data_IF_416588212716
#
_entry.id   IF_416588212716
#
_cell.length_a   1.000
_cell.length_b   1.000
_cell.length_c   1.000
_cell.angle_alpha   90.00
_cell.angle_beta   90.00
_cell.angle_gamma   90.00
#
_symmetry.space_group_name_H-M   'P 1'
#
loop_
_entity.id
_entity.type
_entity.pdbx_description
1 polymer ?
#
# COMPACT_ATOMS: atom_id res chain seq x y z
N UNK A 1 2.29 -13.10 8.43
CA UNK A 1 1.46 -13.75 9.70
C UNK A 1 1.78 -14.87 9.63
N UNK A 2 1.76 -15.95 8.56
CA UNK A 2 1.87 -17.61 8.96
C UNK A 2 3.31 -17.70 9.08
N UNK A 3 4.45 -17.20 8.22
CA UNK A 3 6.01 -17.10 9.00
C UNK A 3 6.50 -16.30 9.60
N UNK A 4 6.08 -15.99 10.51
CA UNK A 4 6.69 -14.97 11.94
C UNK A 4 5.87 -15.54 12.68
N UNK A 5 4.55 -16.29 13.09
CA UNK A 5 4.19 -16.60 14.12
C UNK A 5 3.56 -18.08 14.07
N UNK A 6 3.39 -18.56 12.91
CA UNK A 6 2.56 -19.83 12.95
C UNK A 6 1.65 -20.45 14.06
N UNK A 7 2.21 -22.04 14.85
CA UNK A 7 1.20 -22.02 15.98
C UNK A 7 2.13 -22.47 16.91
N UNK A 8 3.21 -20.90 17.32
CA UNK A 8 3.56 -21.58 18.09
C UNK A 8 3.47 -21.01 19.44
N UNK A 9 3.60 -21.65 20.40
CA UNK A 9 3.31 -21.38 21.91
C UNK A 9 4.47 -20.85 22.44
N UNK A 10 3.60 -20.01 23.34
CA UNK A 10 4.71 -18.35 24.22
C UNK A 10 5.78 -19.43 25.08
N UNK A 11 5.01 -19.42 26.02
CA UNK A 11 5.53 -20.53 27.21
C UNK A 11 5.79 -21.45 27.42
N UNK A 12 4.85 -22.01 26.78
CA UNK A 12 4.75 -23.94 27.11
C UNK A 12 4.99 -24.50 25.98
N UNK A 13 5.67 -25.90 26.07
CA UNK A 13 5.59 -26.65 25.38
C UNK A 13 4.38 -27.41 24.90
N UNK A 14 2.91 -27.66 25.76
CA UNK A 14 2.23 -28.14 25.16
C UNK A 14 0.58 -27.06 25.76
N UNK A 15 -0.06 -27.31 25.21
CA UNK A 15 -1.76 -26.50 25.12
C UNK A 15 -2.11 -26.74 26.83
N UNK A 16 -2.32 -25.46 27.06
CA UNK A 16 -3.02 -25.38 28.38
C UNK A 16 -4.70 -25.27 28.75
N UNK A 17 -5.21 -24.71 27.93
CA UNK A 17 -6.53 -24.77 27.49
C UNK A 17 -7.18 -23.56 29.11
N UNK A 18 -6.27 -22.86 28.70
CA UNK A 18 -6.65 -21.47 29.60
C UNK A 18 -6.99 -20.23 28.55
N UNK A 19 -7.90 -19.31 29.66
CA UNK A 19 -7.89 -17.89 28.55
C UNK A 19 -7.24 -17.22 28.46
N UNK A 20 -5.57 -17.13 29.07
CA UNK A 20 -4.73 -16.64 28.80
C UNK A 20 -3.96 -16.79 27.57
N UNK A 21 -3.11 -15.65 27.07
CA UNK A 21 -2.56 -15.87 25.35
C UNK A 21 -1.48 -17.01 25.56
N UNK A 22 -1.87 -18.12 25.37
CA UNK A 22 -1.01 -19.05 24.81
C UNK A 22 0.10 -19.12 23.77
N UNK A 23 -0.87 -18.56 22.46
CA UNK A 23 0.25 -18.36 21.32
C UNK A 23 0.55 -17.29 21.13
N UNK A 24 2.13 -17.07 20.27
CA UNK A 24 3.09 -16.02 20.17
C UNK A 24 2.08 -15.13 19.21
N UNK A 25 1.11 -15.29 18.60
CA UNK A 25 0.09 -14.38 17.95
C UNK A 25 -0.75 -13.39 18.64
N UNK A 26 -1.41 -14.16 19.57
CA UNK A 26 -2.10 -13.38 20.23
C UNK A 26 -1.43 -12.46 21.13
N UNK A 27 -0.62 -12.66 22.22
CA UNK A 27 0.54 -11.73 22.74
C UNK A 27 0.70 -10.77 21.69
N UNK A 28 0.99 -10.77 20.59
CA UNK A 28 1.13 -9.71 19.47
C UNK A 28 0.19 -9.32 19.00
N UNK A 29 -1.11 -9.35 18.80
CA UNK A 29 -2.51 -8.56 18.47
C UNK A 29 -2.96 -8.35 19.72
N UNK A 30 -2.82 -8.64 20.94
CA UNK A 30 -3.15 -8.06 22.10
C UNK A 30 -2.08 -6.40 22.53
N UNK A 31 -0.82 -6.99 22.40
CA UNK A 31 -0.06 -5.43 22.21
C UNK A 31 -0.10 -4.56 21.60
N UNK A 32 -0.39 -5.15 20.08
CA UNK A 32 -0.54 -3.64 18.87
C UNK A 32 -2.63 -2.97 19.15
N UNK A 33 -3.49 -3.92 19.80
CA UNK A 33 -4.70 -3.30 20.61
C UNK A 33 -4.48 -2.54 21.20
N UNK A 34 -3.82 -2.64 22.67
CA UNK A 34 -3.64 -2.25 23.48
C UNK A 34 -2.55 -0.66 23.20
N UNK A 35 -1.66 -0.85 21.97
CA UNK A 35 -1.04 0.38 21.77
C UNK A 35 -1.78 1.37 21.01
N UNK A 36 -2.54 0.96 20.01
CA UNK A 36 -3.29 1.53 19.33
C UNK A 36 -4.38 2.06 20.07
N UNK A 37 -4.88 1.67 20.75
CA UNK A 37 -6.04 2.43 21.71
C UNK A 37 -5.42 3.26 22.63
N UNK A 38 -4.13 3.71 23.45
CA UNK A 38 -3.18 4.35 23.77
C UNK A 38 -3.10 5.66 23.07
N UNK A 39 -2.73 5.18 21.56
CA UNK A 39 -2.40 6.48 20.51
C UNK A 39 -3.50 6.76 19.81
N UNK A 40 -4.51 6.13 19.88
CA UNK A 40 -5.64 6.64 18.73
C UNK A 40 -7.37 6.14 19.81
N UNK A 41 -7.94 7.77 19.27
CA UNK A 41 -9.17 7.80 19.93
C UNK A 41 -10.34 7.03 19.30
N UNK A 42 -11.21 6.06 19.88
CA UNK A 42 -12.02 5.32 18.91
C UNK A 42 -12.76 6.10 18.28
N UNK A 43 -13.23 7.05 18.57
CA UNK A 43 -14.50 8.32 17.81
C UNK A 43 -13.45 8.72 16.43
N UNK A 44 -11.95 9.10 16.51
CA UNK A 44 -11.49 9.24 15.36
C UNK A 44 -11.33 8.47 14.40
N UNK A 45 -10.82 7.24 14.98
CA UNK A 45 -11.19 6.00 13.99
C UNK A 45 -12.39 6.19 13.87
N UNK A 46 -13.70 6.02 14.12
CA UNK A 46 -14.68 5.91 13.65
C UNK A 46 -14.51 7.05 11.90
N UNK A 47 -14.95 8.23 12.51
CA UNK A 47 -15.37 9.96 11.91
C UNK A 47 -14.18 9.18 10.48
N UNK A 48 -12.89 8.76 10.53
CA UNK A 48 -11.96 8.85 9.51
C UNK A 48 -12.31 7.97 8.66
N UNK A 49 -12.62 6.56 9.44
CA UNK A 49 -13.17 5.53 8.47
C UNK A 49 -14.60 5.85 7.83
N UNK A 50 -15.25 6.75 8.41
CA UNK A 50 -16.58 7.32 7.69
C UNK A 50 -16.20 7.50 6.72
N UNK A 51 -15.64 8.84 6.84
CA UNK A 51 -14.69 9.76 5.57
C UNK A 51 -14.42 8.83 4.00
N UNK A 52 -13.44 7.97 4.59
CA UNK A 52 -13.11 6.98 3.79
C UNK A 52 -14.06 6.45 2.66
N UNK A 53 -14.96 5.68 3.42
CA UNK A 53 -16.23 5.55 2.99
C UNK A 53 -16.99 6.09 2.03
N UNK A 54 -17.36 7.41 2.48
CA UNK A 54 -17.74 8.19 1.59
C UNK A 54 -17.10 8.87 0.08
N UNK A 55 -16.06 8.35 0.36
CA UNK A 55 -14.99 8.98 -0.51
C UNK A 55 -15.17 8.23 -2.33
N UNK A 56 -16.07 8.96 -3.00
CA UNK A 56 -15.84 8.38 -4.45
C UNK A 56 -15.12 9.24 -5.57
N UNK A 57 -14.73 9.07 -6.14
CA UNK A 57 -13.78 10.21 -7.02
C UNK A 57 -14.32 10.38 -7.71
N UNK A 58 -14.99 9.05 -8.53
CA UNK A 58 -16.09 9.12 -9.54
C UNK A 58 -17.52 10.37 -9.43
N UNK A 59 -17.72 10.23 -8.34
CA UNK A 59 -19.51 10.78 -7.96
C UNK A 59 -19.85 12.23 -8.45
N UNK A 60 -18.79 12.90 -8.82
CA UNK A 60 -19.08 14.51 -9.19
C UNK A 60 -19.38 13.85 -11.18
N UNK A 61 -18.41 13.55 -11.35
CA UNK A 61 -18.35 13.13 -12.68
C UNK A 61 -18.46 11.88 -13.34
N UNK A 62 -19.47 11.07 -12.85
CA UNK A 62 -20.15 10.17 -13.04
C UNK A 62 -18.98 8.42 -13.71
N UNK A 63 -17.94 8.80 -13.74
CA UNK A 63 -16.83 8.18 -14.28
C UNK A 63 -15.46 8.21 -13.50
N UNK A 64 -14.12 7.40 -13.07
CA UNK A 64 -13.44 7.67 -12.58
C UNK A 64 -12.03 8.18 -14.32
N UNK A 65 -12.89 7.44 -15.36
CA UNK A 65 -12.34 8.12 -16.25
C UNK A 65 -12.62 9.67 -16.88
N UNK A 66 -13.81 10.12 -16.48
CA UNK A 66 -14.14 11.28 -16.87
C UNK A 66 -13.53 12.51 -15.34
N UNK A 67 -13.42 12.12 -14.01
CA UNK A 67 -12.55 12.48 -13.13
C UNK A 67 -11.20 12.47 -13.19
N UNK A 68 -10.78 11.95 -14.08
CA UNK A 68 -9.40 11.83 -14.81
C UNK A 68 -8.83 12.89 -16.17
N UNK A 69 -10.18 13.57 -17.09
CA UNK A 69 -9.91 13.78 -17.99
C UNK A 69 -9.37 15.28 -18.08
N UNK A 70 -9.00 15.78 -17.15
CA UNK A 70 -8.26 16.83 -16.96
C UNK A 70 -6.13 16.32 -16.38
N UNK A 71 -6.19 15.41 -16.64
CA UNK A 71 -5.05 14.58 -16.02
C UNK A 71 -4.06 14.37 -17.38
N UNK A 72 -4.28 14.57 -18.06
CA UNK A 72 -3.11 14.29 -19.40
C UNK A 72 -2.11 14.62 -19.65
N UNK A 73 -1.56 15.59 -19.04
CA UNK A 73 -0.44 16.91 -18.60
C UNK A 73 0.16 16.14 -17.54
N UNK A 74 -0.34 15.15 -17.09
CA UNK A 74 0.43 14.26 -15.72
C UNK A 74 1.02 13.17 -15.68
N UNK A 75 2.12 12.76 -15.34
CA UNK A 75 2.60 11.12 -15.46
C UNK A 75 2.60 10.33 -14.58
N UNK A 76 2.09 8.99 -14.37
CA UNK A 76 1.92 8.07 -13.02
C UNK A 76 2.60 7.31 -13.41
N UNK A 77 3.36 6.89 -12.09
CA UNK A 77 3.79 5.43 -12.17
C UNK A 77 2.77 4.82 -10.89
N UNK A 78 2.23 3.93 -11.07
CA UNK A 78 1.25 3.01 -10.80
C UNK A 78 1.94 1.78 -10.04
N UNK A 79 1.77 1.30 -8.80
CA UNK A 79 2.32 -0.07 -8.27
C UNK A 79 1.30 -0.96 -7.31
N UNK A 80 1.21 -2.12 -7.79
CA UNK A 80 0.67 -2.72 -6.80
C UNK A 80 1.32 -3.98 -6.27
N UNK A 81 0.94 -5.28 -5.12
CA UNK A 81 1.87 -5.82 -4.75
C UNK A 81 0.49 -7.49 -4.94
N UNK A 82 0.92 -8.45 -5.31
CA UNK A 82 -0.02 -9.33 -5.44
C UNK A 82 -0.28 -9.55 -4.51
N UNK A 83 0.33 -9.68 -3.10
CA UNK A 83 -0.04 -10.25 -1.65
C UNK A 83 -1.11 -9.09 -1.00
N UNK A 84 -1.19 -7.96 -1.64
CA UNK A 84 -2.06 -6.84 -0.72
C UNK A 84 -3.63 -7.33 -1.20
N UNK A 85 -3.45 -7.63 -0.06
CA UNK A 85 -4.94 -7.52 0.29
C UNK A 85 -6.14 -6.92 1.11
N UNK A 86 -5.53 -5.35 1.25
CA UNK A 86 -6.19 -4.32 1.74
C UNK A 86 -6.66 -3.38 0.44
N UNK A 87 -5.43 -3.27 -0.66
CA UNK A 87 -5.86 -2.70 -1.99
C UNK A 87 -4.96 -3.46 -2.75
N UNK A 88 -5.60 -4.65 -3.05
CA UNK A 88 -5.73 -5.58 -4.10
C UNK A 88 -5.41 -4.54 -5.25
N UNK A 89 -4.81 -5.80 -6.56
CA UNK A 89 -3.95 -5.45 -7.61
C UNK A 89 -4.72 -4.68 -8.80
N UNK A 90 -6.35 -5.82 -8.40
CA UNK A 90 -7.24 -4.71 -9.29
C UNK A 90 -7.68 -3.68 -9.33
N UNK A 91 -8.18 -2.67 -8.08
CA UNK A 91 -7.76 -1.32 -7.69
C UNK A 91 -7.33 -0.75 -8.64
N UNK A 92 -5.80 -1.12 -8.72
CA UNK A 92 -4.81 -0.41 -9.06
C UNK A 92 -4.74 -0.89 -10.70
N UNK A 93 -5.30 -1.47 -11.41
CA UNK A 93 -5.78 -2.08 -12.66
C UNK A 93 -6.85 -0.95 -13.17
N UNK A 94 -7.75 -0.94 -11.98
CA UNK A 94 -8.99 0.10 -12.83
C UNK A 94 -8.67 1.64 -12.50
N UNK A 95 -8.04 1.56 -12.12
CA UNK A 95 -7.16 3.58 -12.45
C UNK A 95 -6.50 3.37 -13.18
N UNK A 96 -5.34 2.21 -13.68
CA UNK A 96 -4.72 2.51 -14.87
C UNK A 96 -5.68 2.36 -16.18
N UNK A 97 -6.94 1.61 -16.04
CA UNK A 97 -7.96 1.57 -17.14
C UNK A 97 -8.26 2.95 -17.34
N UNK A 98 -9.04 3.77 -16.34
CA UNK A 98 -9.73 5.28 -16.34
C UNK A 98 -7.94 6.00 -16.99
N UNK A 99 -7.20 6.17 -16.34
CA UNK A 99 -6.15 6.57 -16.29
C UNK A 99 -5.55 6.60 -18.40
N UNK A 100 -5.57 5.32 -18.70
CA UNK A 100 -5.57 4.92 -19.88
C UNK A 100 -6.98 5.38 -20.91
N UNK A 101 -8.02 5.23 -20.58
CA UNK A 101 -9.01 5.96 -21.21
C UNK A 101 -8.64 7.21 -21.52
N UNK A 102 -8.06 8.31 -20.72
CA UNK A 102 -7.98 9.45 -20.76
C UNK A 102 -6.33 9.96 -21.37
N UNK A 103 -6.05 8.80 -22.43
CA UNK A 103 -4.35 8.96 -22.97
C UNK A 103 -3.59 9.43 -21.86
N UNK A 104 -3.60 9.64 -20.65
CA UNK A 104 -2.57 10.01 -19.16
C UNK A 104 -1.11 8.83 -19.53
N UNK A 105 -0.13 9.56 -19.69
CA UNK A 105 1.30 8.78 -19.69
C UNK A 105 1.50 7.61 -18.60
N UNK A 106 0.74 6.85 -18.26
CA UNK A 106 1.47 5.91 -17.17
C UNK A 106 2.34 4.65 -17.32
N UNK A 107 3.36 4.59 -16.16
CA UNK A 107 3.67 3.17 -15.97
C UNK A 107 3.09 2.58 -15.35
N UNK A 108 2.87 1.04 -14.91
CA UNK A 108 1.72 0.16 -14.19
C UNK A 108 3.53 -0.95 -13.98
N UNK A 109 3.34 -1.35 -12.84
CA UNK A 109 3.67 -3.28 -12.30
C UNK A 109 3.22 -3.20 -11.49
N UNK A 110 2.78 -4.73 -11.51
CA UNK A 110 2.20 -5.38 -10.49
C UNK A 110 2.95 -6.37 -9.55
N UNK A 111 3.82 -6.47 -8.68
CA UNK A 111 5.14 -7.05 -8.00
C UNK A 111 4.29 -8.06 -6.91
N UNK A 112 5.05 -8.92 -7.94
CA UNK A 112 5.18 -10.34 -6.83
C UNK A 112 6.06 -10.21 -5.81
N UNK A 113 5.15 -10.34 -4.45
CA UNK A 113 5.63 -10.19 -3.21
C UNK A 113 5.11 -10.70 -2.08
N UNK A 114 5.13 -11.52 -0.82
CA UNK A 114 4.71 -11.95 -0.11
C UNK A 114 4.38 -11.15 1.34
N UNK A 115 4.84 -10.01 1.27
CA UNK A 115 5.20 -9.36 2.45
C UNK A 115 3.05 -8.52 2.48
N UNK A 116 2.20 -8.28 1.83
CA UNK A 116 1.48 -8.27 2.10
C UNK A 116 1.37 -6.52 1.68
N UNK A 117 0.18 -5.80 2.79
CA UNK A 117 0.30 -4.34 2.11
C UNK A 117 1.44 -3.52 2.91
N UNK A 118 2.42 -3.99 3.42
CA UNK A 118 4.11 -3.91 4.24
C UNK A 118 5.06 -3.97 2.68
N UNK A 119 4.52 -4.85 1.50
CA UNK A 119 5.72 -5.10 0.31
C UNK A 119 6.35 -3.48 0.33
N UNK A 120 5.21 -2.65 -0.32
CA UNK A 120 6.34 -0.98 -0.66
C UNK A 120 7.41 -0.53 0.21
N UNK A 121 7.52 -0.82 1.40
CA UNK A 121 8.55 -0.55 2.27
C UNK A 121 9.73 -1.86 2.52
N UNK A 122 8.99 -3.48 2.23
CA UNK A 122 10.05 -4.49 2.34
C UNK A 122 10.81 -4.87 1.26
N UNK A 123 10.26 -4.40 -0.12
CA UNK A 123 10.83 -4.54 -1.03
C UNK A 123 11.42 -3.07 -1.97
N UNK A 124 12.48 -2.97 -0.79
CA UNK A 124 13.28 -1.40 -0.73
C UNK A 124 13.88 -1.37 -2.24
N UNK A 125 15.09 -2.60 -2.51
CA UNK A 125 15.92 -2.51 -3.94
C UNK A 125 15.35 -2.66 -5.14
N UNK A 126 13.89 -3.15 -5.22
CA UNK A 126 12.82 -3.09 -6.59
C UNK A 126 12.27 -1.27 -6.49
N UNK A 127 11.42 -1.17 -5.70
CA UNK A 127 10.84 0.16 -5.48
C UNK A 127 11.89 1.08 -5.62
N UNK A 128 13.04 1.30 -5.26
CA UNK A 128 14.16 2.19 -5.44
C UNK A 128 14.75 2.13 -6.71
N UNK A 129 14.63 1.30 -7.60
CA UNK A 129 15.03 1.23 -9.20
C UNK A 129 13.71 1.37 -9.50
N UNK A 130 13.16 1.40 -9.14
CA UNK A 130 11.58 1.31 -10.14
C UNK A 130 11.39 2.79 -10.48
N UNK A 131 11.00 3.81 -8.82
CA UNK A 131 11.05 5.04 -8.66
C UNK A 131 12.40 6.14 -9.62
N UNK A 132 13.73 5.29 -8.98
CA UNK A 132 14.94 6.25 -10.00
C UNK A 132 14.64 6.28 -11.77
N UNK A 133 13.96 5.00 -12.24
CA UNK A 133 14.19 4.75 -13.14
C UNK A 133 13.21 5.60 -14.16
N UNK A 134 11.52 5.72 -12.86
CA UNK A 134 10.57 6.38 -13.61
C UNK A 134 11.19 8.02 -13.58
N UNK A 135 11.87 8.06 -12.30
CA UNK A 135 12.26 10.00 -12.19
C UNK A 135 13.23 9.91 -13.54
N UNK A 136 14.58 9.28 -13.36
CA UNK A 136 15.47 9.65 -14.56
C UNK A 136 14.50 9.75 -15.95
N UNK A 137 13.61 8.89 -16.37
CA UNK A 137 13.06 9.36 -17.50
C UNK A 137 12.42 10.86 -17.62
N UNK A 138 11.63 11.24 -16.12
CA UNK A 138 10.69 11.86 -16.33
C UNK A 138 12.10 13.30 -16.58
N UNK A 139 13.02 13.22 -15.89
CA UNK A 139 14.01 14.24 -15.84
C UNK A 139 15.03 14.59 -17.33
N UNK A 140 14.69 13.51 -18.03
CA UNK A 140 15.42 13.82 -19.47
C UNK A 140 14.35 14.02 -20.52
N UNK A 141 13.01 13.95 -20.28
CA UNK A 141 11.95 14.39 -20.92
C UNK A 141 11.85 15.59 -21.24
N UNK A 142 12.19 16.59 -19.67
CA UNK A 142 11.78 17.54 -19.62
C UNK A 142 13.26 18.71 -18.96
N UNK A 143 14.18 17.75 -19.66
CA UNK A 143 15.70 18.65 -19.99
C UNK A 143 15.87 18.88 -18.43
N UNK A 144 15.59 18.04 -17.33
CA UNK A 144 16.43 18.84 -16.16
C UNK A 144 17.32 17.90 -15.96
N UNK A 145 18.40 18.66 -15.22
CA UNK A 145 19.68 17.81 -14.62
C UNK A 145 18.81 17.37 -12.99
N UNK A 146 19.47 15.91 -12.74
CA UNK A 146 19.40 15.53 -11.70
C UNK A 146 20.79 15.87 -11.20
N UNK A 147 20.21 15.93 -9.60
CA UNK A 147 21.73 15.75 -8.39
C UNK A 147 22.19 15.00 -8.56
N UNK A 148 23.64 14.82 -8.83
CA UNK A 148 24.31 13.34 -8.65
C UNK A 148 24.23 12.88 -7.41
N UNK A 149 23.64 11.75 -7.05
CA UNK A 149 23.55 11.48 -5.34
C UNK A 149 24.94 10.21 -5.56
N UNK A 150 26.14 10.99 -4.68
CA UNK A 150 27.37 9.86 -4.44
C UNK A 150 26.90 9.09 -3.66
N UNK A 151 27.26 8.16 -3.79
CA UNK A 151 27.18 7.11 -2.53
C UNK A 151 28.49 6.64 -1.77
N UNK A 152 28.31 7.86 -0.48
CA UNK A 152 29.15 7.68 0.03
C UNK A 152 29.13 6.20 1.29
#
# INVERSE_FOLDING_TARGET
MHQKFGRRLQTRERYGFDFQSEFAVESYLKYNGNNFTRRFDANSYLYVTKAMDYFDLSEETGSLAAAFAHSGHLKFLVVSFTSDWLYPSYHSKELVRALTAVNADISYLDIQSSWGHDAFLLEVDTMTKLIASFLERLAREEEVALPVISNQ
#
